data_IF_657240153541
#
_entry.id   IF_657240153541
#
_cell.length_a   1.000
_cell.length_b   1.000
_cell.length_c   1.000
_cell.angle_alpha   90.00
_cell.angle_beta   90.00
_cell.angle_gamma   90.00
#
_symmetry.space_group_name_H-M   'P 1'
#
loop_
_entity.id
_entity.type
_entity.pdbx_description
1 polymer ?
#
# COMPACT_ATOMS: atom_id res chain seq x y z
N UNK A 1 44.83 -34.48 3.54
CA UNK A 1 43.68 -34.48 2.90
C UNK A 1 42.25 -33.79 3.69
N UNK A 2 42.41 -32.56 4.15
CA UNK A 2 41.57 -31.61 3.35
C UNK A 2 40.26 -31.98 3.36
N UNK A 3 38.91 -31.23 4.33
CA UNK A 3 37.93 -30.68 4.35
C UNK A 3 37.46 -30.40 5.38
N UNK A 4 37.99 -29.02 6.02
CA UNK A 4 37.56 -28.41 7.27
C UNK A 4 37.59 -26.68 7.01
N UNK A 5 36.81 -26.32 6.17
CA UNK A 5 36.88 -25.01 5.46
C UNK A 5 35.35 -24.65 5.13
N UNK A 6 34.19 -24.96 5.04
CA UNK A 6 33.33 -24.56 4.78
C UNK A 6 31.48 -24.39 5.87
N UNK A 7 32.04 -24.31 7.11
CA UNK A 7 31.06 -23.88 8.25
C UNK A 7 31.48 -22.80 8.66
N UNK A 8 32.77 -21.89 8.34
CA UNK A 8 32.66 -20.43 8.68
C UNK A 8 32.24 -19.13 8.04
N UNK A 9 31.78 -19.23 6.84
CA UNK A 9 31.67 -17.87 5.72
C UNK A 9 30.06 -17.93 6.12
N UNK A 10 29.11 -18.72 6.16
CA UNK A 10 28.17 -18.44 6.44
C UNK A 10 27.12 -17.32 7.61
N UNK A 11 27.90 -17.57 8.57
CA UNK A 11 27.51 -16.48 10.52
C UNK A 11 28.21 -15.36 9.93
N UNK A 12 28.91 -14.69 8.80
CA UNK A 12 29.73 -13.40 8.47
C UNK A 12 29.05 -12.82 7.60
N UNK A 13 28.18 -13.58 6.79
CA UNK A 13 27.54 -12.82 5.49
C UNK A 13 26.38 -12.17 5.95
N UNK A 14 25.76 -13.34 7.18
CA UNK A 14 24.39 -12.64 7.75
C UNK A 14 24.36 -11.35 8.68
N UNK A 15 25.89 -11.60 9.10
CA UNK A 15 25.88 -10.12 9.87
C UNK A 15 26.07 -8.96 9.67
N UNK A 16 26.56 -8.84 8.32
CA UNK A 16 27.05 -7.49 7.30
C UNK A 16 25.73 -7.29 6.37
N UNK A 17 24.85 -8.27 6.25
CA UNK A 17 23.46 -8.16 5.41
C UNK A 17 22.12 -7.56 6.70
N UNK A 18 22.23 -8.05 7.41
CA UNK A 18 21.50 -7.04 8.20
C UNK A 18 21.92 -5.98 8.59
N UNK A 19 23.20 -5.95 8.81
CA UNK A 19 23.97 -4.50 9.21
C UNK A 19 23.39 -3.55 7.95
N UNK A 20 23.45 -3.86 6.18
CA UNK A 20 22.95 -3.66 5.63
C UNK A 20 21.64 -3.25 5.50
N UNK A 21 21.01 -4.27 5.81
CA UNK A 21 19.38 -4.33 5.79
C UNK A 21 18.21 -2.93 6.71
N UNK A 22 19.57 -2.95 7.77
CA UNK A 22 19.20 -1.71 9.04
C UNK A 22 19.97 -0.38 8.07
N UNK A 23 20.57 -0.07 7.54
CA UNK A 23 21.16 0.62 6.73
C UNK A 23 20.24 1.30 5.54
N UNK A 24 19.43 0.49 4.75
CA UNK A 24 18.65 0.24 3.79
C UNK A 24 17.36 0.82 4.62
N UNK A 25 16.79 1.03 5.47
CA UNK A 25 15.82 1.34 6.60
C UNK A 25 16.05 2.56 7.37
N UNK A 26 17.35 3.08 7.55
CA UNK A 26 17.48 4.72 7.84
C UNK A 26 16.94 5.71 6.49
N UNK A 27 16.57 7.12 6.88
CA UNK A 27 15.78 7.83 6.08
C UNK A 27 17.21 8.16 5.36
N UNK A 28 17.01 8.80 4.10
CA UNK A 28 17.95 9.20 3.03
C UNK A 28 19.29 10.34 3.90
N UNK A 29 18.33 11.31 4.69
CA UNK A 29 19.19 12.34 5.08
C UNK A 29 20.04 11.66 6.22
N UNK A 30 19.87 10.88 7.17
CA UNK A 30 21.01 9.99 7.83
C UNK A 30 21.79 8.95 7.09
N UNK A 31 21.21 8.57 6.13
CA UNK A 31 22.01 7.43 5.73
C UNK A 31 23.15 7.46 5.75
N UNK A 32 24.63 8.75 4.96
CA UNK A 32 25.70 8.41 5.02
C UNK A 32 26.34 8.48 6.61
N UNK A 33 25.94 9.48 7.18
CA UNK A 33 26.72 9.35 8.89
C UNK A 33 25.96 8.16 9.27
N UNK A 34 24.85 7.50 8.97
CA UNK A 34 24.84 5.94 9.90
C UNK A 34 25.46 5.10 8.91
N UNK A 35 25.92 4.86 7.62
CA UNK A 35 26.97 4.05 7.11
C UNK A 35 28.36 4.24 7.99
N UNK A 36 29.10 5.63 7.99
CA UNK A 36 30.14 5.50 8.40
C UNK A 36 30.27 5.17 9.46
N UNK A 37 29.25 5.28 10.56
CA UNK A 37 29.39 4.54 11.90
C UNK A 37 29.19 3.39 11.50
N UNK A 38 28.37 2.38 11.34
CA UNK A 38 28.60 1.07 10.92
C UNK A 38 29.74 0.47 10.42
N UNK A 39 30.15 1.13 9.52
CA UNK A 39 31.57 0.34 8.71
C UNK A 39 32.85 1.51 9.73
N UNK A 40 33.00 1.99 10.79
CA UNK A 40 33.60 2.27 11.73
C UNK A 40 33.46 0.89 12.87
N UNK A 41 32.21 0.88 12.95
CA UNK A 41 32.22 -0.69 13.95
C UNK A 41 32.51 -1.78 13.62
N UNK A 42 32.40 -2.02 12.19
CA UNK A 42 32.60 -3.08 12.08
C UNK A 42 34.35 -3.34 11.66
N UNK A 43 34.97 -2.11 11.00
CA UNK A 43 36.12 -1.83 10.85
C UNK A 43 37.06 -2.68 12.73
N UNK A 44 36.09 -1.47 13.21
CA UNK A 44 36.62 -1.62 15.38
C UNK A 44 37.01 -3.10 15.22
N UNK A 45 35.60 -3.72 15.20
CA UNK A 45 35.15 -5.17 15.28
C UNK A 45 36.26 -6.32 14.48
N UNK A 46 37.44 -6.15 13.93
CA UNK A 46 38.17 -6.32 12.82
C UNK A 46 37.80 -7.14 11.42
N UNK A 47 36.38 -6.49 11.36
CA UNK A 47 35.65 -7.18 9.73
C UNK A 47 35.65 -6.28 8.65
N UNK A 48 37.24 -6.01 8.62
CA UNK A 48 37.75 -5.03 7.72
C UNK A 48 37.28 -5.29 5.78
N UNK A 49 36.37 -6.61 5.63
CA UNK A 49 35.69 -6.94 4.68
C UNK A 49 33.97 -6.19 4.53
N UNK A 50 33.34 -6.30 5.50
CA UNK A 50 32.22 -5.90 5.28
C UNK A 50 32.34 -4.10 5.64
N UNK A 51 33.35 -3.65 6.14
CA UNK A 51 33.51 -2.32 6.34
C UNK A 51 33.13 -1.26 4.73
N UNK A 52 33.80 -2.50 3.81
CA UNK A 52 34.14 -2.28 2.71
C UNK A 52 32.85 -2.32 1.76
N UNK A 53 32.09 -3.27 2.14
CA UNK A 53 31.01 -3.63 1.60
C UNK A 53 29.27 -2.14 1.96
N UNK A 54 29.88 -1.95 3.69
CA UNK A 54 28.85 -1.41 3.96
C UNK A 54 28.96 0.49 3.11
N UNK A 55 31.00 0.80 2.82
CA UNK A 55 31.14 2.05 2.91
C UNK A 55 30.53 1.98 1.09
N UNK A 56 30.70 1.27 0.45
CA UNK A 56 30.02 0.97 -1.06
C UNK A 56 28.72 0.89 -1.06
N UNK A 57 28.09 0.80 -0.17
CA UNK A 57 26.39 1.10 -0.25
C UNK A 57 26.29 2.73 -0.61
N UNK A 58 25.19 2.69 -1.94
CA UNK A 58 24.97 3.88 -2.33
C UNK A 58 23.43 4.23 -1.56
N UNK A 59 23.39 5.98 -1.23
CA UNK A 59 22.64 6.09 -0.65
C UNK A 59 20.84 6.23 -1.43
N UNK A 60 19.80 5.82 -0.80
CA UNK A 60 18.36 5.82 -1.79
C UNK A 60 18.18 6.78 -1.85
N UNK A 61 17.30 6.80 -2.92
CA UNK A 61 16.28 7.93 -3.24
C UNK A 61 15.49 7.68 -1.76
N UNK A 62 14.59 9.19 -1.93
CA UNK A 62 13.33 9.20 -1.27
C UNK A 62 12.06 8.27 -1.45
N UNK A 63 11.86 7.96 -2.64
CA UNK A 63 10.84 7.34 -3.32
C UNK A 63 11.33 5.45 -3.29
N UNK A 64 12.91 5.41 -3.33
CA UNK A 64 13.50 3.90 -3.30
C UNK A 64 13.65 3.58 -1.35
N UNK A 65 13.87 4.34 -0.64
CA UNK A 65 13.74 4.39 0.77
C UNK A 65 12.32 3.78 0.90
N UNK A 66 11.23 4.66 0.60
CA UNK A 66 10.12 4.14 1.29
C UNK A 66 10.02 2.50 -0.02
N UNK A 67 10.37 2.50 -0.74
CA UNK A 67 9.79 1.45 -1.36
C UNK A 67 10.59 -0.10 -0.41
N UNK A 68 12.24 0.32 0.11
CA UNK A 68 12.23 -0.54 1.11
C UNK A 68 11.96 -0.49 2.41
N UNK A 69 11.10 0.41 3.16
CA UNK A 69 10.37 0.28 4.20
C UNK A 69 9.55 -0.33 4.21
N UNK A 70 8.18 -0.26 3.48
CA UNK A 70 7.26 -0.86 2.82
C UNK A 70 7.63 -2.70 2.68
N UNK A 71 8.22 -2.92 2.18
CA UNK A 71 9.19 -4.20 1.92
C UNK A 71 9.44 -4.81 3.51
N UNK A 72 10.14 -4.07 4.49
CA UNK A 72 10.20 -4.59 6.07
C UNK A 72 9.55 -4.48 6.93
N UNK A 73 8.39 -3.28 6.74
CA UNK A 73 7.51 -3.09 7.62
C UNK A 73 6.00 -4.32 7.15
N UNK A 74 5.87 -4.32 5.96
CA UNK A 74 4.79 -5.46 6.03
C UNK A 74 5.51 -6.51 4.98
N UNK A 75 6.00 -7.52 5.45
CA UNK A 75 6.82 -8.58 4.80
C UNK A 75 5.60 -9.55 4.12
N UNK A 76 4.08 -9.97 4.81
CA UNK A 76 3.07 -10.27 4.48
C UNK A 76 2.55 -9.83 3.17
N UNK A 77 2.20 -8.77 3.08
CA UNK A 77 1.95 -8.22 1.74
C UNK A 77 2.44 -7.58 0.52
N UNK A 78 4.03 -7.81 1.42
CA UNK A 78 5.25 -7.22 -0.33
C UNK A 78 5.00 -9.50 -0.61
N UNK A 79 5.22 -10.10 0.53
CA UNK A 79 5.40 -11.63 -0.65
C UNK A 79 3.82 -11.65 -1.29
N UNK A 80 2.95 -11.40 -0.82
CA UNK A 80 1.46 -11.34 -1.64
C UNK A 80 1.86 -10.55 -3.17
N UNK A 81 2.40 -9.23 -3.04
CA UNK A 81 2.59 -8.69 -4.56
C UNK A 81 3.56 -9.14 -4.95
N UNK A 82 4.28 -9.86 -4.65
CA UNK A 82 5.99 -10.82 -5.51
C UNK A 82 4.60 -11.69 -6.39
N UNK A 83 4.07 -12.10 -5.33
CA UNK A 83 3.01 -13.59 -6.29
C UNK A 83 2.20 -13.00 -7.17
N UNK A 84 1.74 -12.05 -6.87
CA UNK A 84 0.47 -11.41 -7.54
C UNK A 84 1.77 -10.88 -9.20
N UNK A 85 3.18 -10.43 -8.90
CA UNK A 85 3.57 -10.40 -10.21
C UNK A 85 4.15 -11.09 -10.99
N UNK A 86 4.28 -12.60 -10.28
CA UNK A 86 4.58 -13.87 -10.53
C UNK A 86 3.23 -14.27 -11.71
N UNK A 87 2.36 -14.27 -11.21
CA UNK A 87 0.77 -14.84 -11.68
C UNK A 87 0.32 -13.69 -12.80
N UNK A 88 0.48 -12.40 -12.84
CA UNK A 88 0.84 -11.55 -14.35
C UNK A 88 1.48 -11.73 -15.53
N UNK A 89 2.82 -12.24 -14.96
CA UNK A 89 3.89 -12.60 -15.76
C UNK A 89 3.23 -13.80 -16.71
N UNK A 90 2.84 -14.84 -15.82
CA UNK A 90 2.84 -15.88 -16.39
C UNK A 90 1.46 -15.84 -17.42
N UNK A 91 0.16 -15.62 -16.44
CA UNK A 91 -0.95 -15.03 -17.59
C UNK A 91 -0.49 -13.91 -19.48
N UNK A 92 0.54 -13.17 -19.06
CA UNK A 92 0.97 -12.57 -20.35
C UNK A 92 1.61 -13.46 -20.91
N UNK A 93 2.19 -14.61 -20.91
CA UNK A 93 2.92 -15.54 -20.83
C UNK A 93 1.74 -16.36 -22.05
N UNK A 94 1.24 -16.72 -20.96
CA UNK A 94 -0.14 -17.83 -22.00
C UNK A 94 -1.25 -17.04 -22.57
N UNK A 95 -0.87 -15.70 -22.92
CA UNK A 95 -2.15 -15.08 -23.71
C UNK A 95 -3.62 -15.25 -23.15
N UNK A 96 -3.79 -15.52 -21.51
CA UNK A 96 -5.06 -15.60 -21.32
C UNK A 96 -5.56 -14.52 -21.11
N UNK A 97 -6.90 -13.77 -21.76
CA UNK A 97 -7.44 -12.57 -21.85
C UNK A 97 -8.39 -12.92 -20.79
N UNK A 98 -8.86 -13.32 -20.05
CA UNK A 98 -9.75 -13.73 -18.96
C UNK A 98 -8.74 -13.31 -17.83
N UNK A 99 -7.81 -13.99 -17.95
CA UNK A 99 -6.76 -13.88 -16.46
C UNK A 99 -6.09 -12.28 -16.63
N UNK A 100 -5.87 -11.85 -17.75
CA UNK A 100 -5.05 -10.71 -17.75
C UNK A 100 -6.27 -9.45 -17.88
N UNK A 101 -7.57 -9.83 -18.16
CA UNK A 101 -8.37 -8.14 -17.64
C UNK A 101 -8.83 -8.45 -16.50
N UNK A 102 -9.00 -9.65 -15.44
CA UNK A 102 -9.34 -9.78 -14.18
C UNK A 102 -8.10 -8.87 -13.25
N UNK A 103 -6.96 -9.83 -13.44
CA UNK A 103 -5.55 -9.03 -12.66
C UNK A 103 -5.34 -7.68 -13.17
N UNK A 104 -5.83 -6.78 -14.25
CA UNK A 104 -5.13 -5.61 -14.55
C UNK A 104 -5.86 -4.55 -13.69
N UNK A 105 -7.26 -5.50 -13.28
CA UNK A 105 -8.47 -4.79 -11.98
C UNK A 105 -7.25 -4.47 -11.06
N UNK A 106 -7.42 -5.64 -10.04
CA UNK A 106 -6.49 -6.08 -9.04
C UNK A 106 -5.15 -4.97 -9.38
N UNK A 107 -4.16 -5.50 -10.15
CA UNK A 107 -2.69 -4.49 -10.13
C UNK A 107 -3.30 -2.86 -9.78
N UNK A 108 -4.12 -2.45 -10.57
CA UNK A 108 -4.37 -0.60 -10.03
C UNK A 108 -4.28 -0.55 -8.47
N UNK A 109 -5.29 -1.71 -7.97
CA UNK A 109 -6.11 -0.98 -6.45
C UNK A 109 -4.63 -1.73 -5.67
N UNK A 110 -4.03 -2.64 -5.72
CA UNK A 110 -3.15 -3.35 -4.93
C UNK A 110 -1.76 -2.36 -4.49
N UNK A 111 -1.29 -1.90 -6.10
CA UNK A 111 -0.44 -0.97 -6.53
C UNK A 111 -0.71 0.69 -5.88
N UNK A 112 -2.09 0.91 -5.60
CA UNK A 112 -2.64 2.23 -5.27
C UNK A 112 -2.30 2.22 -3.65
N UNK A 113 -2.26 0.84 -2.70
CA UNK A 113 -2.64 0.79 -1.24
C UNK A 113 -1.57 0.76 -1.30
N UNK A 114 -0.54 0.24 -1.80
CA UNK A 114 0.70 0.08 -1.48
C UNK A 114 1.44 0.99 -1.54
N UNK A 115 1.60 1.89 -2.44
CA UNK A 115 1.92 3.38 -2.51
C UNK A 115 1.61 4.18 -1.16
N UNK A 116 0.44 4.17 -0.53
CA UNK A 116 -0.52 5.08 0.24
C UNK A 116 0.35 4.23 1.43
N UNK A 117 0.52 3.11 1.52
CA UNK A 117 1.27 2.41 2.82
C UNK A 117 2.38 2.93 3.22
N UNK A 118 3.34 2.76 1.58
CA UNK A 118 4.44 3.61 1.73
C UNK A 118 4.20 4.68 2.41
N UNK A 119 4.02 5.94 1.97
CA UNK A 119 3.89 7.15 2.06
C UNK A 119 3.84 7.31 3.19
N UNK A 120 2.46 6.42 4.66
CA UNK A 120 1.96 6.96 5.40
C UNK A 120 3.49 5.94 5.98
N UNK A 121 4.44 5.06 6.42
CA UNK A 121 5.13 4.55 6.78
C UNK A 121 6.46 5.64 6.47
N UNK A 122 6.54 6.10 5.76
CA UNK A 122 7.39 7.38 5.45
C UNK A 122 6.74 8.36 5.95
N UNK A 123 5.76 8.84 6.36
CA UNK A 123 5.29 9.95 7.26
C UNK A 123 5.25 9.66 9.04
N UNK A 124 5.47 8.28 9.35
CA UNK A 124 5.52 7.80 10.45
C UNK A 124 6.77 8.31 10.87
N UNK A 125 8.14 7.69 9.92
CA UNK A 125 9.52 8.11 10.14
C UNK A 125 9.97 9.59 9.92
N UNK A 126 8.67 10.35 10.21
CA UNK A 126 8.67 11.96 9.95
C UNK A 126 9.24 12.63 8.87
N UNK A 127 8.79 12.11 7.45
CA UNK A 127 9.14 12.60 6.00
C UNK A 127 8.05 12.09 5.09
N UNK A 128 7.50 13.87 4.77
CA UNK A 128 6.09 13.58 3.91
C UNK A 128 6.64 13.44 2.57
N UNK A 129 5.69 12.54 2.37
CA UNK A 129 6.71 12.40 0.62
C UNK A 129 5.63 13.32 -0.33
N UNK A 130 6.33 14.09 -1.31
CA UNK A 130 5.86 15.05 -2.24
C UNK A 130 4.93 14.27 -3.33
N UNK A 131 4.05 14.68 -4.14
CA UNK A 131 3.13 13.74 -4.55
C UNK A 131 3.95 13.30 -6.66
N UNK A 132 5.20 14.05 -6.63
CA UNK A 132 6.36 13.58 -7.14
C UNK A 132 6.95 12.29 -6.94
N UNK A 133 7.21 12.31 -5.67
CA UNK A 133 7.96 11.02 -4.78
C UNK A 133 6.72 9.48 -4.68
N UNK A 134 5.76 10.38 -4.49
CA UNK A 134 4.68 9.04 -4.72
C UNK A 134 4.53 8.47 -5.84
N UNK A 135 4.38 9.35 -6.87
CA UNK A 135 4.61 8.73 -8.07
C UNK A 135 5.84 7.56 -8.47
N UNK A 136 6.57 7.73 -8.14
CA UNK A 136 7.94 7.87 -8.34
C UNK A 136 8.05 6.27 -7.66
N UNK A 137 7.49 5.96 -6.21
CA UNK A 137 6.70 4.70 -5.63
C UNK A 137 6.44 4.03 -6.65
N UNK A 138 4.72 4.32 -6.73
CA UNK A 138 4.02 4.01 -8.08
C UNK A 138 4.56 2.92 -9.39
N UNK A 139 5.54 4.09 -9.49
CA UNK A 139 6.70 3.72 -10.60
C UNK A 139 7.47 2.32 -10.49
N UNK A 140 7.77 2.18 -9.54
CA UNK A 140 8.72 1.49 -9.04
C UNK A 140 8.21 -0.08 -8.43
N UNK A 141 6.90 0.11 -8.09
CA UNK A 141 6.08 -0.89 -7.57
C UNK A 141 5.35 -1.32 -8.79
N UNK A 142 5.09 -0.87 -10.11
CA UNK A 142 4.40 -1.28 -11.52
C UNK A 142 5.47 -1.38 -11.93
N UNK A 143 7.21 -1.79 -11.77
CA UNK A 143 8.21 -2.25 -12.30
C UNK A 143 8.36 -3.57 -11.91
N UNK A 144 8.12 -3.55 -10.28
CA UNK A 144 8.28 -4.78 -9.83
C UNK A 144 7.10 -6.12 -10.28
N UNK A 145 5.88 -5.51 -10.23
CA UNK A 145 5.18 -6.28 -11.12
C UNK A 145 5.55 -6.89 -12.53
N UNK A 146 6.19 -6.22 -13.52
CA UNK A 146 6.46 -6.54 -14.75
C UNK A 146 7.31 -6.92 -15.21
N UNK A 147 8.44 -6.94 -14.43
CA UNK A 147 9.74 -7.63 -14.52
C UNK A 147 10.34 -8.03 -13.86
N UNK A 148 10.60 -9.32 -13.30
CA UNK A 148 11.16 -10.14 -12.98
C UNK A 148 12.89 -9.77 -12.10
N UNK A 149 13.26 -8.79 -12.72
CA UNK A 149 14.67 -8.41 -12.41
C UNK A 149 14.37 -7.33 -11.07
N UNK A 150 13.11 -6.93 -11.57
CA UNK A 150 13.22 -5.76 -10.80
C UNK A 150 12.24 -6.27 -9.22
N UNK A 151 11.44 -7.15 -9.58
CA UNK A 151 11.22 -7.89 -8.52
C UNK A 151 12.59 -8.48 -7.90
N UNK A 152 13.11 -9.13 -8.39
CA UNK A 152 14.33 -9.91 -7.22
C UNK A 152 14.72 -8.67 -6.76
N UNK A 153 15.21 -7.70 -7.33
CA UNK A 153 15.86 -6.12 -6.93
C UNK A 153 15.06 -5.87 -5.51
N UNK A 154 14.06 -5.81 -5.82
CA UNK A 154 12.86 -5.20 -4.40
C UNK A 154 13.02 -6.12 -3.40
N UNK A 155 13.04 -7.24 -3.74
CA UNK A 155 13.19 -8.34 -2.81
C UNK A 155 14.48 -8.49 -2.31
N UNK A 156 15.35 -7.54 -2.24
CA UNK A 156 16.77 -7.37 -1.80
C UNK A 156 16.16 -6.21 -0.41
N UNK A 157 15.51 -5.69 -0.33
CA UNK A 157 14.91 -4.63 0.34
C UNK A 157 16.57 -3.51 0.27
N UNK A 158 17.14 -3.10 -0.37
CA UNK A 158 18.19 -2.72 -0.66
C UNK A 158 18.16 -1.60 -2.35
N UNK A 159 17.22 -1.09 -2.13
CA UNK A 159 16.55 -0.23 -3.54
C UNK A 159 17.85 1.17 -2.97
N UNK A 160 18.45 1.44 -4.23
CA UNK A 160 18.94 2.81 -3.87
C UNK A 160 18.29 4.07 -5.26
N UNK A 161 17.66 3.52 -6.34
CA UNK A 161 16.75 4.35 -6.94
C UNK A 161 15.75 3.83 -7.28
N UNK A 162 14.49 4.82 -7.35
CA UNK A 162 13.35 4.24 -8.38
C UNK A 162 13.23 3.33 -9.28
N UNK A 163 12.72 2.28 -9.18
CA UNK A 163 12.82 1.73 -10.97
C UNK A 163 11.69 2.30 -11.61
N UNK A 164 11.67 1.80 -13.05
CA UNK A 164 10.70 2.69 -14.43
C UNK A 164 10.18 1.51 -14.94
N UNK A 165 8.61 1.06 -15.05
CA UNK A 165 8.36 0.01 -15.66
C UNK A 165 8.69 -0.14 -17.17
N UNK A 166 9.24 -0.71 -17.70
CA UNK A 166 9.15 -0.77 -19.09
C UNK A 166 8.39 -0.65 -19.85
N UNK A 167 8.42 0.24 -21.06
CA UNK A 167 7.54 1.30 -21.89
C UNK A 167 6.45 -0.31 -22.64
N UNK A 168 6.64 -1.11 -22.60
CA UNK A 168 6.13 -2.55 -23.26
C UNK A 168 6.61 -3.62 -22.85
N UNK A 169 5.99 -4.80 -22.36
CA UNK A 169 6.13 -6.33 -22.32
C UNK A 169 6.87 -6.45 -23.43
N UNK A 170 8.40 -7.00 -23.73
CA UNK A 170 9.15 -7.42 -25.00
C UNK A 170 8.05 -8.59 -25.65
N UNK A 171 7.73 -8.17 -26.66
CA UNK A 171 6.78 -8.77 -27.62
C UNK A 171 8.40 -9.39 -28.32
N UNK A 172 8.96 -10.66 -28.56
CA UNK A 172 9.94 -10.94 -28.88
C UNK A 172 9.73 -11.76 -30.21
N UNK A 173 9.95 -10.49 -31.14
CA UNK A 173 10.35 -11.71 -32.38
C UNK A 173 10.10 -10.23 -33.90
N UNK A 174 11.90 -10.17 -33.86
CA UNK A 174 12.34 -9.49 -35.33
C UNK A 174 12.17 -10.79 -36.28
N UNK A 175 11.82 -10.63 -37.49
CA UNK A 175 12.88 -10.47 -38.69
C UNK A 175 12.98 -9.44 -39.35
N UNK A 176 14.77 -8.93 -39.33
CA UNK A 176 15.18 -8.83 -40.47
C UNK A 176 14.93 -9.83 -42.02
N UNK A 177 14.14 -8.90 -42.85
CA UNK A 177 14.65 -9.77 -44.38
C UNK A 177 14.74 -8.55 -45.22
N UNK A 178 15.89 -8.23 -46.09
CA UNK A 178 16.58 -9.18 -46.66
C UNK A 178 16.62 -8.72 -48.15
N UNK A 179 17.58 -7.94 -48.45
CA UNK A 179 18.09 -7.63 -49.73
C UNK A 179 17.58 -8.55 -50.86
N UNK A 180 17.20 -8.45 -51.97
CA UNK A 180 17.54 -8.90 -53.56
C UNK A 180 17.12 -8.23 -54.66
N UNK A 181 18.18 -7.13 -54.81
CA UNK A 181 18.30 -6.99 -56.99
C UNK A 181 18.37 -8.14 -57.86
N UNK A 182 17.50 -8.15 -58.34
CA UNK A 182 18.01 -8.48 -59.74
C UNK A 182 16.92 -8.17 -61.09
N UNK A 183 17.69 -7.46 -62.26
CA UNK A 183 17.26 -7.25 -63.46
C UNK A 183 16.17 -7.83 -64.41
N UNK A 184 15.26 -7.05 -65.31
CA UNK A 184 15.78 -7.36 -66.85
C UNK A 184 13.98 -6.99 -67.14
N UNK A 185 13.65 -5.72 -68.10
CA UNK A 185 12.67 -5.73 -69.00
C UNK A 185 12.78 -7.15 -70.27
N UNK A 186 11.63 -7.04 -70.76
CA UNK A 186 11.50 -6.73 -72.01
C UNK A 186 10.04 -6.88 -72.16
N UNK A 187 9.49 -5.91 -72.86
CA UNK A 187 8.38 -5.48 -74.20
C UNK A 187 7.27 -6.54 -74.20
N UNK A 188 6.10 -5.82 -74.34
CA UNK A 188 4.80 -6.11 -74.58
C UNK A 188 4.47 -6.93 -75.63
N UNK A 189 3.44 -7.14 -75.68
CA UNK A 189 2.09 -7.61 -77.26
C UNK A 189 0.76 -6.94 -76.87
N UNK A 190 0.36 -6.65 -77.45
CA UNK A 190 -1.54 -5.38 -77.23
C UNK A 190 -2.61 -6.53 -77.23
N UNK A 191 -2.94 -5.92 -75.54
CA UNK A 191 -4.34 -5.69 -75.27
C UNK A 191 -5.26 -6.65 -75.40
N UNK A 192 -6.07 -6.96 -74.24
CA UNK A 192 -7.28 -6.36 -74.07
C UNK A 192 -7.95 -5.57 -73.76
N UNK A 193 -8.28 -4.33 -74.11
CA UNK A 193 -8.93 -3.50 -73.50
C UNK A 193 -10.29 -2.99 -72.92
N UNK A 194 -11.15 -4.25 -72.88
CA UNK A 194 -12.54 -5.11 -71.90
C UNK A 194 -11.95 -5.28 -70.91
N UNK A 195 -10.95 -6.66 -70.43
CA UNK A 195 -10.68 -7.06 -69.19
C UNK A 195 -10.11 -6.12 -68.05
N UNK A 196 -9.29 -4.72 -68.95
CA UNK A 196 -8.35 -3.56 -68.21
C UNK A 196 -9.61 -2.91 -67.47
N UNK A 197 -10.76 -2.43 -68.14
CA UNK A 197 -11.97 -2.22 -67.58
C UNK A 197 -12.92 -2.72 -66.78
N UNK A 198 -12.66 -3.55 -66.73
CA UNK A 198 -13.84 -4.53 -65.38
C UNK A 198 -12.56 -4.64 -64.22
N UNK A 199 -11.37 -4.69 -64.44
CA UNK A 199 -10.26 -4.85 -63.49
C UNK A 199 -10.49 -3.49 -62.51
N UNK A 200 -10.57 -2.65 -63.05
CA UNK A 200 -10.67 -1.02 -62.54
C UNK A 200 -12.21 -1.10 -61.44
N UNK A 201 -12.52 -1.25 -62.05
CA UNK A 201 -14.47 -0.87 -61.75
C UNK A 201 -14.53 -1.81 -60.54
N UNK A 202 -13.46 -3.19 -60.51
CA UNK A 202 -14.08 -4.29 -59.48
C UNK A 202 -12.74 -3.44 -57.82
N UNK A 203 -11.67 -2.43 -58.78
CA UNK A 203 -10.76 -2.36 -58.11
C UNK A 203 -11.83 -1.60 -57.13
N UNK A 204 -12.81 -0.34 -57.73
CA UNK A 204 -13.37 0.73 -57.25
C UNK A 204 -14.39 0.38 -56.60
N UNK A 205 -15.23 -1.03 -56.28
CA UNK A 205 -16.26 -1.20 -55.70
C UNK A 205 -15.47 -1.54 -54.48
N UNK A 206 -13.70 -2.80 -54.58
CA UNK A 206 -13.74 -3.00 -53.13
C UNK A 206 -13.06 -1.93 -52.18
N UNK A 207 -12.47 -0.68 -53.09
CA UNK A 207 -12.29 0.58 -52.40
C UNK A 207 -13.27 1.16 -51.36
N UNK A 208 -14.70 1.19 -52.56
CA UNK A 208 -15.90 1.73 -51.65
C UNK A 208 -16.31 0.89 -50.55
N UNK A 209 -15.99 -0.44 -50.78
CA UNK A 209 -16.71 -1.09 -49.66
C UNK A 209 -15.51 -1.62 -48.36
N UNK A 210 -14.25 -1.43 -48.77
CA UNK A 210 -13.25 -1.03 -47.56
C UNK A 210 -13.96 0.58 -47.23
N UNK A 211 -14.08 1.67 -47.64
CA UNK A 211 -14.17 3.14 -47.03
C UNK A 211 -15.14 2.33 -46.27
N UNK A 212 -16.51 2.46 -47.08
CA UNK A 212 -17.91 1.88 -45.96
C UNK A 212 -17.42 1.14 -44.61
N UNK A 213 -16.61 -0.06 -44.31
CA UNK A 213 -16.16 -0.70 -43.47
C UNK A 213 -15.50 0.19 -42.72
N UNK A 214 -14.56 0.49 -43.16
CA UNK A 214 -13.70 1.66 -42.28
C UNK A 214 -14.45 2.67 -41.36
N UNK A 215 -15.91 3.08 -42.42
CA UNK A 215 -16.39 4.47 -41.57
C UNK A 215 -17.22 3.60 -40.28
N UNK A 216 -17.68 2.19 -41.20
CA UNK A 216 -18.79 0.88 -39.29
C UNK A 216 -17.73 1.40 -38.08
N UNK A 217 -16.39 1.04 -38.79
CA UNK A 217 -15.45 0.47 -37.91
C UNK A 217 -15.10 1.81 -36.98
N UNK A 218 -14.67 2.91 -37.71
CA UNK A 218 -15.09 4.34 -36.86
C UNK A 218 -16.29 4.85 -36.19
N UNK A 219 -17.04 4.84 -36.55
CA UNK A 219 -18.69 4.92 -36.05
C UNK A 219 -18.71 3.82 -34.94
N UNK A 220 -18.63 2.89 -34.59
CA UNK A 220 -18.66 1.85 -33.78
C UNK A 220 -17.51 2.29 -32.56
N UNK A 221 -15.93 2.82 -32.98
CA UNK A 221 -14.88 3.25 -32.12
C UNK A 221 -15.75 4.27 -31.40
N UNK A 222 -16.39 5.33 -32.03
CA UNK A 222 -16.27 6.40 -31.39
C UNK A 222 -17.98 6.36 -30.14
N UNK A 223 -18.66 5.67 -30.83
CA UNK A 223 -19.68 4.71 -29.69
C UNK A 223 -19.35 4.25 -28.70
N UNK A 224 -18.49 3.29 -28.81
CA UNK A 224 -17.67 2.65 -27.66
C UNK A 224 -17.01 3.73 -26.91
N UNK A 225 -16.17 4.26 -27.14
CA UNK A 225 -15.37 5.54 -26.47
C UNK A 225 -16.62 6.72 -25.81
N UNK A 226 -17.69 6.89 -26.43
CA UNK A 226 -18.64 7.48 -25.50
C UNK A 226 -19.26 6.27 -24.04
N UNK A 227 -19.14 5.65 -24.58
CA UNK A 227 -20.41 4.51 -23.06
C UNK A 227 -18.90 4.36 -22.29
N UNK A 228 -17.57 4.20 -22.70
CA UNK A 228 -16.95 4.10 -21.80
C UNK A 228 -16.89 5.49 -21.10
N UNK A 229 -16.88 6.61 -21.85
CA UNK A 229 -16.64 7.98 -20.71
C UNK A 229 -17.69 8.04 -20.06
N UNK A 230 -18.89 7.91 -20.26
CA UNK A 230 -20.01 7.80 -19.45
C UNK A 230 -19.92 6.64 -18.33
N UNK A 231 -19.30 5.08 -18.41
CA UNK A 231 -18.98 4.93 -17.31
C UNK A 231 -18.09 5.10 -16.57
N UNK A 232 -16.83 5.67 -16.94
CA UNK A 232 -15.92 6.77 -16.30
C UNK A 232 -16.25 7.88 -15.41
N UNK A 233 -17.20 8.46 -15.70
CA UNK A 233 -18.27 9.16 -15.44
C UNK A 233 -18.66 9.35 -14.21
N UNK A 234 -19.28 8.01 -14.32
CA UNK A 234 -20.38 7.39 -13.65
C UNK A 234 -19.32 6.71 -12.57
N UNK A 235 -18.55 6.16 -12.58
CA UNK A 235 -17.94 5.77 -11.72
C UNK A 235 -16.90 6.64 -10.66
N UNK A 236 -16.37 7.78 -11.52
CA UNK A 236 -16.06 8.71 -10.94
C UNK A 236 -17.03 9.44 -9.83
N UNK A 237 -18.42 9.81 -10.07
CA UNK A 237 -19.31 10.08 -9.23
C UNK A 237 -19.61 9.31 -7.94
N UNK A 238 -19.49 7.54 -8.66
CA UNK A 238 -19.88 6.66 -7.15
C UNK A 238 -18.66 6.88 -6.16
N UNK A 239 -17.54 6.91 -6.89
CA UNK A 239 -15.78 6.94 -5.86
C UNK A 239 -16.26 8.57 -4.87
N UNK A 240 -16.65 9.89 -5.20
CA UNK A 240 -16.74 10.40 -4.59
C UNK A 240 -18.24 10.77 -3.48
N UNK A 241 -18.95 9.94 -3.85
CA UNK A 241 -19.78 10.07 -3.13
C UNK A 241 -19.50 8.70 -1.95
N UNK A 242 -18.66 8.23 -2.50
CA UNK A 242 -18.15 6.87 -1.19
C UNK A 242 -17.46 7.44 -0.49
N UNK A 243 -16.62 8.51 -0.84
CA UNK A 243 -15.53 9.36 0.03
C UNK A 243 -16.04 10.39 0.94
N UNK A 244 -17.39 11.25 0.27
CA UNK A 244 -18.22 11.66 1.39
C UNK A 244 -18.55 10.82 1.96
N UNK A 245 -19.28 9.78 1.95
CA UNK A 245 -19.98 8.70 3.39
C UNK A 245 -18.74 8.61 4.13
N UNK A 246 -17.35 8.37 4.18
CA UNK A 246 -16.82 7.72 4.58
C UNK A 246 -16.52 8.94 5.27
N UNK A 247 -15.31 10.37 4.94
CA UNK A 247 -15.57 11.10 5.97
C UNK A 247 -16.83 11.90 6.98
N UNK A 248 -17.92 11.67 6.51
CA UNK A 248 -19.10 11.90 7.07
C UNK A 248 -19.13 10.75 8.52
N UNK A 249 -18.90 9.25 8.26
CA UNK A 249 -18.66 8.00 8.96
C UNK A 249 -17.41 9.00 10.18
N UNK A 250 -16.29 8.87 9.22
CA UNK A 250 -15.25 9.43 10.09
C UNK A 250 -15.77 10.60 11.37
N UNK A 251 -15.91 11.44 10.25
CA UNK A 251 -16.79 13.03 11.57
C UNK A 251 -17.70 12.16 12.96
N UNK A 252 -18.74 11.35 12.23
CA UNK A 252 -19.72 10.90 13.51
C UNK A 252 -18.68 10.44 14.35
N UNK A 253 -17.30 9.02 14.56
CA UNK A 253 -16.89 8.69 14.75
C UNK A 253 -16.16 10.04 16.35
N UNK A 254 -15.45 10.49 15.86
CA UNK A 254 -15.14 11.28 16.09
C UNK A 254 -15.48 12.12 17.03
N UNK A 255 -16.99 12.71 16.88
CA UNK A 255 -17.99 13.53 17.63
C UNK A 255 -18.75 12.24 18.94
N UNK A 256 -18.88 11.12 18.50
CA UNK A 256 -19.24 9.96 19.10
C UNK A 256 -18.45 9.55 20.28
N UNK A 257 -17.04 9.77 19.70
CA UNK A 257 -15.72 9.61 21.10
C UNK A 257 -15.57 10.56 21.90
N UNK A 258 -16.00 12.08 21.91
CA UNK A 258 -16.19 13.00 22.37
C UNK A 258 -17.25 13.09 22.87
N UNK A 259 -18.00 12.78 22.48
CA UNK A 259 -19.50 12.07 23.73
C UNK A 259 -19.23 11.59 24.97
N UNK A 260 -18.18 10.55 24.18
CA UNK A 260 -17.75 9.20 25.02
C UNK A 260 -17.41 9.33 26.34
N UNK A 261 -15.97 10.67 25.91
CA UNK A 261 -15.48 11.52 26.92
C UNK A 261 -16.10 12.44 27.52
N UNK A 262 -16.66 13.30 27.46
CA UNK A 262 -18.18 13.86 28.23
C UNK A 262 -18.38 13.31 29.07
N UNK A 263 -18.98 11.96 28.67
CA UNK A 263 -20.17 11.35 29.64
C UNK A 263 -19.46 10.84 31.09
N UNK A 264 -17.96 10.66 30.65
CA UNK A 264 -16.99 9.79 31.77
C UNK A 264 -16.68 11.01 32.04
N UNK A 265 -16.40 11.96 31.86
CA UNK A 265 -16.44 13.42 33.02
C UNK A 265 -17.19 13.40 33.70
N UNK A 266 -18.39 13.68 33.34
CA UNK A 266 -19.63 13.73 33.93
C UNK A 266 -20.18 13.14 35.18
N UNK A 267 -19.60 11.52 34.58
CA UNK A 267 -19.63 10.25 35.62
C UNK A 267 -18.86 10.71 36.52
N UNK A 268 -17.92 11.14 36.83
CA UNK A 268 -16.89 11.52 37.82
C UNK A 268 -17.48 12.16 38.72
N UNK A 269 -18.01 13.36 39.31
CA UNK A 269 -18.59 14.18 39.94
C UNK A 269 -19.95 13.54 40.70
N UNK A 270 -20.74 12.84 39.68
CA UNK A 270 -22.06 12.21 39.99
C UNK A 270 -21.50 11.31 41.11
N UNK A 271 -20.33 10.02 40.98
CA UNK A 271 -19.58 9.22 41.21
C UNK A 271 -19.41 9.62 42.76
N UNK A 272 -18.61 10.84 42.79
CA UNK A 272 -18.25 11.50 44.36
C UNK A 272 -19.29 12.23 45.52
N UNK A 273 -20.73 12.28 44.88
CA UNK A 273 -21.60 12.90 45.39
C UNK A 273 -22.32 11.92 45.97
N UNK A 274 -22.46 10.83 44.76
CA UNK A 274 -23.33 9.06 45.35
C UNK A 274 -22.26 8.81 46.67
N UNK A 275 -21.03 8.61 46.89
CA UNK A 275 -20.50 8.53 47.91
C UNK A 275 -20.03 9.23 49.03
N UNK A 276 -20.40 10.66 49.02
CA UNK A 276 -20.53 11.47 49.86
C UNK A 276 -22.12 11.62 50.97
N UNK A 277 -23.01 10.96 49.92
CA UNK A 277 -24.51 11.12 50.47
C UNK A 277 -24.65 9.47 50.71
N UNK A 278 -23.71 8.75 50.65
CA UNK A 278 -23.89 7.35 51.05
C UNK A 278 -23.27 7.05 52.27
N UNK A 279 -22.00 8.07 52.57
CA UNK A 279 -21.58 8.58 54.24
C UNK A 279 -22.36 9.12 55.33
N UNK A 280 -22.58 10.63 54.63
CA UNK A 280 -23.54 11.42 55.27
C UNK A 280 -25.05 10.10 55.66
N UNK A 281 -25.59 8.99 54.72
CA UNK A 281 -26.92 8.07 55.43
C UNK A 281 -26.26 7.94 56.61
N UNK A 282 -24.97 7.01 56.12
CA UNK A 282 -24.53 6.06 56.97
C UNK A 282 -23.92 6.74 58.76
N UNK A 283 -23.82 7.95 58.66
CA UNK A 283 -23.00 8.97 60.09
C UNK A 283 -24.25 9.11 60.39
N UNK A 284 -25.61 9.13 59.96
CA UNK A 284 -27.43 9.78 60.20
C UNK A 284 -27.51 8.69 60.89
N UNK A 285 -27.81 7.27 60.31
CA UNK A 285 -28.19 6.40 60.80
C UNK A 285 -27.27 5.47 62.00
N UNK A 286 -26.06 5.95 62.11
CA UNK A 286 -25.37 6.12 63.33
C UNK A 286 -25.29 6.79 64.56
N UNK A 287 -25.75 8.21 64.41
CA UNK A 287 -26.03 9.08 65.37
C UNK A 287 -28.07 8.58 65.69
N UNK A 288 -28.66 8.45 65.29
CA UNK A 288 -30.04 8.14 65.46
C UNK A 288 -29.95 6.50 66.74
N UNK A 289 -29.43 5.75 65.84
CA UNK A 289 -28.64 4.29 66.64
C UNK A 289 -28.56 4.58 68.12
N UNK A 290 -27.65 6.00 68.45
CA UNK A 290 -26.74 6.31 69.58
C UNK A 290 -28.25 6.90 70.28
N UNK A 291 -28.86 7.99 69.16
CA UNK A 291 -29.91 8.70 70.20
C UNK A 291 -30.84 7.99 70.31
N UNK A 292 -31.22 6.62 69.74
CA UNK A 292 -32.40 6.00 70.85
C UNK A 292 -31.58 4.82 71.73
N UNK A 293 -30.61 4.71 71.57
CA UNK A 293 -30.08 4.06 73.12
C UNK A 293 -30.06 4.81 74.17
N UNK A 294 -29.82 5.87 74.04
CA UNK A 294 -29.92 7.24 75.09
C UNK A 294 -31.16 7.37 75.69
N UNK A 295 -31.89 7.29 74.34
CA UNK A 295 -33.58 7.30 74.73
C UNK A 295 -34.28 6.23 75.88
N UNK A 296 -33.97 5.28 75.14
CA UNK A 296 -33.94 3.65 75.84
C UNK A 296 -33.64 3.97 77.22
N UNK A 297 -32.24 3.97 77.34
CA UNK A 297 -31.85 4.27 78.94
C UNK A 297 -32.34 5.02 79.81
N UNK A 298 -32.40 6.83 79.30
CA UNK A 298 -32.61 7.65 80.46
C UNK A 298 -34.49 6.98 80.49
N UNK A 299 -35.34 6.38 79.61
CA UNK A 299 -36.80 6.03 79.93
C UNK A 299 -36.53 4.82 80.95
N UNK A 300 -35.97 3.26 81.24
CA UNK A 300 -35.42 3.15 81.83
C UNK A 300 -34.95 3.36 82.90
N UNK A 301 -34.22 4.50 83.54
CA UNK A 301 -33.80 5.04 84.83
C UNK A 301 -35.19 6.00 85.15
N UNK A 302 -35.76 6.77 84.65
CA UNK A 302 -36.94 7.03 84.93
C UNK A 302 -38.08 6.65 85.62
N UNK A 303 -38.26 5.22 85.16
CA UNK A 303 -39.10 4.24 85.32
C UNK A 303 -38.68 3.53 86.45
N UNK A 304 -37.42 3.13 86.66
CA UNK A 304 -36.46 3.35 87.89
C UNK A 304 -36.63 3.79 89.44
N UNK A 305 -36.52 5.32 89.13
CA UNK A 305 -36.91 6.01 89.85
C UNK A 305 -38.47 6.34 90.37
N UNK A 306 -39.01 6.22 89.50
CA UNK A 306 -40.51 5.98 90.06
C UNK A 306 -40.86 5.12 90.72
N UNK A 307 -40.29 3.93 90.90
CA UNK A 307 -40.89 2.85 90.79
C UNK A 307 -39.99 2.62 93.02
N UNK A 308 -38.94 3.84 93.07
CA UNK A 308 -38.91 4.43 94.29
C UNK A 308 -39.42 4.94 94.97
N UNK A 309 -40.20 5.66 95.14
CA UNK A 309 -41.16 6.54 95.53
C UNK A 309 -42.41 5.89 95.94
N UNK A 310 -42.87 4.91 95.11
CA UNK A 310 -44.16 4.49 95.10
C UNK A 310 -44.01 3.16 96.70
N UNK A 311 -43.05 2.64 97.02
CA UNK A 311 -42.55 1.65 98.20
C UNK A 311 -42.36 2.40 99.43
#
# INVERSE_FOLDING_TARGET
MELKGARRRGGREHDVDAVLDELYTTPPAHFVPRREELAAAARTAGRAEDSRRIRSARRPTLAAWAANLLLRSKPQESRQFLELGSALREAHRTMDPGAIKDLSGQRRRVVAALSRQAAQLALDAGHRLSDSVRHEVESTLNAVLADPDAADLWATGRLHSALTPPAAFPSGTAPAAGTRRKAASPTAPPSPRAQRTDELAERRRAREEKLAQAHRAAEEAVRRLRDQRTEYAAAEASLEQARDRQDRAQQRVVDAEQQVQQAREALKPAGREQRQAEKQLRASADALARAEREARETAREVQRLGRGQRS
#
